data_IF_794870823674
#
_entry.id   IF_794870823674
#
_cell.length_a   1.000
_cell.length_b   1.000
_cell.length_c   1.000
_cell.angle_alpha   90.00
_cell.angle_beta   90.00
_cell.angle_gamma   90.00
#
_symmetry.space_group_name_H-M   'P 1'
#
loop_
_entity.id
_entity.type
_entity.pdbx_description
1 polymer ?
#
# COMPACT_ATOMS: atom_id res chain seq x y z
N UNK A 1 2.86 8.49 -2.43
CA UNK A 1 4.42 8.85 -2.70
C UNK A 1 3.27 10.41 -2.93
N UNK A 2 3.21 11.10 -2.55
CA UNK A 2 2.23 12.05 -3.42
C UNK A 2 2.93 13.60 -3.60
N UNK A 3 3.83 13.40 -4.87
CA UNK A 3 5.00 15.15 -5.04
C UNK A 3 4.03 15.65 -5.41
N UNK A 4 2.56 16.17 -5.79
CA UNK A 4 2.10 16.87 -6.05
C UNK A 4 1.14 18.15 -6.02
N UNK A 5 1.27 18.14 -4.63
CA UNK A 5 0.44 19.05 -4.06
C UNK A 5 0.68 20.45 -3.72
N UNK A 6 2.20 20.53 -3.26
CA UNK A 6 2.95 21.75 -2.94
C UNK A 6 4.28 22.36 -4.29
N UNK A 7 4.38 22.28 -5.01
CA UNK A 7 5.10 22.67 -6.07
C UNK A 7 5.32 23.89 -6.14
N UNK A 8 3.68 24.60 -6.57
CA UNK A 8 3.49 26.02 -6.66
C UNK A 8 2.46 26.25 -6.09
N UNK A 9 2.74 26.52 -5.16
CA UNK A 9 1.61 27.19 -3.42
C UNK A 9 0.78 28.37 -3.89
N UNK A 10 1.50 29.15 -4.29
CA UNK A 10 0.87 30.57 -4.85
C UNK A 10 0.59 30.85 -6.20
N UNK A 11 -0.77 31.47 -6.73
CA UNK A 11 -1.31 31.47 -7.89
C UNK A 11 0.00 32.25 -8.44
N UNK A 12 0.48 33.06 -8.71
CA UNK A 12 1.77 33.76 -9.08
C UNK A 12 3.18 33.27 -9.74
N UNK A 13 3.14 32.10 -8.64
CA UNK A 13 4.22 30.96 -9.38
C UNK A 13 3.88 30.43 -10.27
N UNK A 14 2.57 29.84 -10.38
CA UNK A 14 2.26 29.12 -11.79
C UNK A 14 2.12 29.97 -13.13
N UNK A 15 2.40 31.59 -13.01
CA UNK A 15 2.70 31.94 -14.09
C UNK A 15 4.00 32.41 -14.24
N UNK A 16 4.43 32.25 -13.37
CA UNK A 16 6.43 33.03 -13.43
C UNK A 16 6.80 31.28 -14.15
N UNK A 17 6.38 30.71 -13.57
CA UNK A 17 6.61 29.01 -14.23
C UNK A 17 6.82 28.58 -15.88
N UNK A 18 5.61 29.65 -16.25
CA UNK A 18 4.95 29.46 -17.59
C UNK A 18 5.98 30.25 -18.66
N UNK A 19 5.69 31.58 -17.73
CA UNK A 19 6.54 32.58 -18.45
C UNK A 19 7.92 32.44 -18.46
N UNK A 20 8.73 31.67 -17.61
CA UNK A 20 9.99 31.50 -17.72
C UNK A 20 10.46 30.25 -18.69
N UNK A 21 9.57 29.21 -18.34
CA UNK A 21 9.55 28.11 -19.64
C UNK A 21 9.24 28.38 -21.13
N UNK A 22 8.60 29.54 -21.53
CA UNK A 22 8.18 30.10 -22.64
C UNK A 22 10.02 30.71 -22.97
N UNK A 23 10.03 31.91 -21.91
CA UNK A 23 11.61 32.50 -22.49
C UNK A 23 12.87 31.88 -22.39
N UNK A 24 12.86 30.56 -21.98
CA UNK A 24 14.23 29.56 -22.34
C UNK A 24 13.77 28.93 -23.80
N UNK A 25 12.69 28.94 -23.54
CA UNK A 25 12.29 27.50 -24.90
C UNK A 25 12.78 29.02 -26.11
N UNK A 26 12.28 30.25 -26.11
CA UNK A 26 12.56 30.84 -27.33
C UNK A 26 13.93 31.32 -27.33
N UNK A 27 14.59 31.93 -26.05
CA UNK A 27 15.88 32.09 -26.32
C UNK A 27 16.73 30.84 -26.86
N UNK A 28 16.84 29.62 -26.20
CA UNK A 28 17.19 28.03 -26.89
C UNK A 28 16.91 28.20 -28.24
N UNK A 29 15.63 28.72 -29.08
CA UNK A 29 15.45 28.61 -30.05
C UNK A 29 16.18 29.40 -31.17
N UNK A 30 16.55 30.81 -30.48
CA UNK A 30 17.25 31.67 -31.23
C UNK A 30 18.64 31.34 -31.24
N UNK A 31 19.28 30.97 -29.74
CA UNK A 31 20.72 30.00 -30.03
C UNK A 31 20.74 29.17 -30.68
N UNK A 32 20.00 28.31 -31.30
CA UNK A 32 19.91 27.15 -32.10
C UNK A 32 19.86 27.63 -33.95
N UNK A 33 19.44 29.04 -33.39
CA UNK A 33 18.74 29.52 -35.47
C UNK A 33 19.57 29.03 -36.55
N UNK A 34 21.23 29.76 -36.01
CA UNK A 34 22.03 29.30 -36.88
C UNK A 34 22.58 28.22 -37.19
N UNK A 35 21.92 26.55 -36.91
CA UNK A 35 22.26 25.54 -37.00
C UNK A 35 21.04 24.54 -37.50
N UNK A 36 19.68 25.26 -37.10
CA UNK A 36 18.53 24.58 -37.53
C UNK A 36 17.93 25.19 -38.77
N UNK A 37 18.29 26.41 -39.69
CA UNK A 37 17.69 27.04 -41.04
C UNK A 37 16.23 26.86 -41.38
N UNK A 38 15.84 26.31 -40.19
CA UNK A 38 14.25 26.13 -40.86
C UNK A 38 13.15 27.03 -40.47
N UNK A 39 12.72 27.99 -41.75
CA UNK A 39 11.93 29.05 -41.49
C UNK A 39 9.62 28.26 -41.49
N UNK A 40 10.29 27.17 -41.74
CA UNK A 40 9.04 26.47 -41.95
C UNK A 40 8.44 25.75 -40.19
N UNK A 41 7.30 25.65 -39.76
CA UNK A 41 7.11 25.35 -38.52
C UNK A 41 7.50 25.63 -37.03
N UNK A 42 7.89 27.32 -37.50
CA UNK A 42 8.36 27.52 -35.88
C UNK A 42 7.29 27.25 -34.56
N UNK A 43 6.17 27.91 -34.93
CA UNK A 43 5.36 27.83 -33.56
C UNK A 43 4.91 26.33 -33.23
N UNK A 44 5.58 25.42 -33.98
CA UNK A 44 5.75 23.49 -33.42
C UNK A 44 6.11 23.31 -32.20
N UNK A 45 7.56 24.20 -32.04
CA UNK A 45 8.18 24.04 -30.97
C UNK A 45 7.93 24.57 -29.59
N UNK A 46 6.84 25.13 -29.65
CA UNK A 46 6.22 25.84 -28.88
C UNK A 46 5.31 24.89 -27.73
N UNK A 47 4.68 24.59 -28.68
CA UNK A 47 3.13 23.50 -28.16
C UNK A 47 4.15 22.75 -27.00
N UNK A 48 4.87 21.92 -26.62
CA UNK A 48 5.25 21.25 -25.44
C UNK A 48 5.55 21.62 -24.47
N UNK A 49 6.05 23.27 -24.43
CA UNK A 49 6.07 24.40 -23.39
C UNK A 49 4.65 24.67 -23.23
N UNK A 50 3.83 25.32 -23.99
CA UNK A 50 2.18 25.16 -24.08
C UNK A 50 1.74 24.10 -22.96
N UNK A 51 1.97 22.92 -23.38
CA UNK A 51 1.42 21.55 -22.99
C UNK A 51 2.15 21.35 -21.32
N UNK A 52 2.96 21.80 -21.40
CA UNK A 52 3.93 21.38 -19.98
C UNK A 52 3.36 22.56 -18.86
N UNK A 53 3.65 23.81 -19.38
CA UNK A 53 2.90 25.21 -18.89
C UNK A 53 1.45 24.75 -18.27
N UNK A 54 0.73 24.29 -19.43
CA UNK A 54 -0.84 23.78 -19.13
C UNK A 54 -0.77 22.93 -17.61
N UNK A 55 0.52 21.79 -18.48
CA UNK A 55 -0.03 20.53 -17.04
C UNK A 55 0.45 21.05 -15.27
N UNK A 56 1.68 21.88 -15.39
CA UNK A 56 2.42 22.45 -13.93
C UNK A 56 0.80 23.41 -13.79
N UNK A 57 0.79 24.43 -14.46
CA UNK A 57 0.15 25.37 -14.00
C UNK A 57 -1.30 25.41 -14.32
N UNK A 58 -2.44 24.70 -15.03
CA UNK A 58 -3.30 24.72 -15.20
C UNK A 58 -3.59 25.76 -16.94
N UNK A 59 -5.07 25.50 -16.95
CA UNK A 59 -5.92 26.13 -18.31
C UNK A 59 -5.23 27.71 -18.31
N UNK A 60 -5.01 28.54 -17.64
CA UNK A 60 -4.79 29.89 -17.49
C UNK A 60 -3.48 29.86 -18.00
N UNK A 61 -2.26 30.12 -17.29
CA UNK A 61 -1.21 29.53 -17.56
C UNK A 61 -0.40 29.20 -18.86
N UNK A 62 -1.55 27.95 -19.08
CA UNK A 62 -1.04 27.31 -20.39
C UNK A 62 -1.46 28.04 -21.58
N UNK A 63 -2.12 29.49 -21.54
CA UNK A 63 -2.99 30.16 -22.64
C UNK A 63 -1.94 31.03 -22.61
N UNK A 64 -1.47 32.05 -21.11
CA UNK A 64 -0.34 32.47 -21.24
C UNK A 64 0.76 32.72 -21.88
N UNK A 65 1.10 30.94 -21.79
CA UNK A 65 2.47 30.67 -22.57
C UNK A 65 2.39 30.74 -23.90
N UNK A 66 1.30 30.10 -24.79
CA UNK A 66 0.79 30.01 -26.03
C UNK A 66 0.88 31.35 -26.64
N UNK A 67 -0.02 32.39 -25.86
CA UNK A 67 0.01 34.17 -26.35
C UNK A 67 1.41 34.89 -26.33
N UNK A 68 2.24 34.52 -25.05
CA UNK A 68 3.50 34.87 -24.71
C UNK A 68 4.59 34.53 -25.86
N UNK A 69 4.61 33.09 -26.46
CA UNK A 69 5.05 32.45 -27.67
C UNK A 69 4.95 32.91 -28.98
N UNK A 70 3.64 33.42 -28.98
CA UNK A 70 3.38 34.06 -30.33
C UNK A 70 3.85 34.78 -30.43
N UNK A 71 3.66 35.99 -29.33
CA UNK A 71 4.27 37.34 -29.33
C UNK A 71 6.19 37.53 -29.75
N UNK A 72 6.40 36.04 -28.77
CA UNK A 72 7.82 36.28 -28.88
C UNK A 72 8.75 36.18 -30.71
N UNK A 73 7.64 35.15 -31.13
CA UNK A 73 7.99 34.87 -32.12
C UNK A 73 7.59 35.85 -33.33
N UNK A 74 6.41 36.45 -33.07
CA UNK A 74 6.19 37.47 -34.03
C UNK A 74 7.45 39.06 -34.05
N UNK A 75 7.95 39.12 -32.60
CA UNK A 75 8.73 40.25 -32.71
C UNK A 75 9.88 39.97 -33.16
N UNK A 76 10.19 38.87 -32.74
CA UNK A 76 11.97 38.31 -33.27
C UNK A 76 12.47 38.04 -34.38
N UNK A 77 11.04 37.64 -35.31
CA UNK A 77 11.00 37.03 -36.48
C UNK A 77 10.09 37.83 -38.25
N UNK A 78 9.68 38.82 -37.32
CA UNK A 78 8.77 39.58 -38.01
C UNK A 78 10.05 40.42 -39.38
N UNK A 79 9.86 40.40 -40.46
CA UNK A 79 10.62 41.70 -41.25
C UNK A 79 9.90 43.07 -41.31
N UNK A 80 8.93 43.20 -41.20
CA UNK A 80 8.53 44.44 -40.77
C UNK A 80 7.52 44.76 -39.37
N UNK A 81 8.24 45.81 -38.90
CA UNK A 81 7.58 46.30 -37.45
C UNK A 81 6.41 46.52 -37.67
N UNK A 82 5.11 46.27 -37.65
CA UNK A 82 3.97 46.63 -36.97
C UNK A 82 3.46 45.84 -36.61
N UNK A 83 2.60 46.57 -35.50
CA UNK A 83 1.81 46.13 -34.10
C UNK A 83 0.67 45.57 -34.59
N UNK A 84 0.20 45.70 -36.13
CA UNK A 84 -1.13 45.21 -36.34
C UNK A 84 -0.49 44.32 -37.86
N UNK A 85 -0.23 43.44 -37.79
CA UNK A 85 0.21 42.07 -38.98
C UNK A 85 -1.28 41.08 -38.87
N UNK A 86 -1.44 41.26 -39.84
CA UNK A 86 -2.77 40.05 -40.08
C UNK A 86 -2.43 39.03 -39.69
N UNK A 87 -2.76 38.07 -38.62
CA UNK A 87 -2.07 36.55 -38.22
C UNK A 87 -2.37 35.67 -39.50
N UNK A 88 -1.04 35.10 -39.04
CA UNK A 88 -0.75 33.96 -40.35
C UNK A 88 -1.66 33.04 -40.09
N UNK A 89 -1.63 32.18 -41.18
CA UNK A 89 -2.48 30.73 -40.85
C UNK A 89 -1.97 29.73 -39.73
N UNK A 90 -1.04 29.73 -39.85
CA UNK A 90 0.15 29.28 -38.71
C UNK A 90 0.06 29.83 -37.48
N UNK A 91 -0.22 30.80 -37.66
CA UNK A 91 -0.09 31.17 -35.86
C UNK A 91 -1.66 31.00 -35.51
N UNK A 92 -2.89 31.02 -36.28
CA UNK A 92 -4.21 30.84 -35.76
C UNK A 92 -4.43 29.37 -35.70
N UNK A 93 -3.74 28.34 -36.09
CA UNK A 93 -3.95 27.29 -35.94
C UNK A 93 -2.90 26.79 -34.94
N UNK A 94 -2.05 27.47 -34.56
CA UNK A 94 -0.96 27.19 -33.23
C UNK A 94 -1.53 27.51 -31.69
N UNK A 95 -2.26 28.78 -31.95
CA UNK A 95 -2.94 29.71 -30.43
C UNK A 95 -4.46 28.64 -30.51
N UNK A 96 -4.87 28.42 -31.59
CA UNK A 96 -6.15 27.31 -31.81
C UNK A 96 -6.02 26.07 -31.09
N UNK A 97 -4.77 25.30 -31.54
CA UNK A 97 -4.65 23.81 -31.22
C UNK A 97 -4.28 23.78 -29.81
N UNK A 98 -3.34 25.10 -29.43
CA UNK A 98 -2.68 25.27 -27.91
C UNK A 98 -3.76 25.61 -26.94
N UNK A 99 -5.11 25.94 -27.30
CA UNK A 99 -6.37 26.72 -26.59
C UNK A 99 -6.65 25.18 -26.26
N UNK A 100 -7.14 24.22 -27.38
CA UNK A 100 -7.26 23.23 -27.19
C UNK A 100 -6.45 22.40 -26.38
N UNK A 101 -5.72 21.90 -26.21
CA UNK A 101 -4.27 21.27 -25.85
C UNK A 101 -4.57 21.55 -24.20
N UNK A 102 -4.49 23.21 -24.17
CA UNK A 102 -4.76 23.55 -22.56
C UNK A 102 -6.00 22.86 -21.99
N UNK A 103 -7.14 22.82 -22.89
CA UNK A 103 -8.19 22.34 -22.32
C UNK A 103 -8.27 21.18 -22.17
N UNK A 104 -8.00 20.37 -22.92
CA UNK A 104 -8.38 18.77 -22.65
C UNK A 104 -7.13 18.70 -21.54
N UNK A 105 -5.87 19.31 -21.20
CA UNK A 105 -5.21 18.57 -20.36
C UNK A 105 -5.56 19.45 -18.93
N UNK A 106 -6.48 20.46 -18.85
CA UNK A 106 -7.26 20.94 -17.87
C UNK A 106 -8.41 20.04 -17.54
N UNK A 107 -8.99 19.81 -18.58
CA UNK A 107 -10.42 18.60 -18.27
C UNK A 107 -9.95 17.47 -17.68
N UNK A 108 -8.87 16.69 -18.11
CA UNK A 108 -8.18 15.70 -17.69
C UNK A 108 -7.27 15.76 -16.45
N UNK A 109 -7.21 16.10 -15.80
CA UNK A 109 -6.78 16.70 -14.54
C UNK A 109 -7.98 17.50 -13.60
N UNK A 110 -8.47 17.89 -13.91
CA UNK A 110 -9.84 18.10 -12.90
C UNK A 110 -11.13 17.02 -13.20
N UNK A 111 -10.90 16.07 -14.10
CA UNK A 111 -11.75 14.57 -14.33
C UNK A 111 -10.77 13.65 -12.91
N UNK A 112 -9.38 13.35 -12.79
CA UNK A 112 -8.85 12.99 -12.23
C UNK A 112 -8.87 13.25 -10.62
N UNK A 113 -8.85 14.80 -10.67
CA UNK A 113 -8.81 15.07 -9.09
C UNK A 113 -9.94 15.12 -8.74
N UNK A 114 -11.44 14.93 -9.18
CA UNK A 114 -12.78 14.73 -8.99
C UNK A 114 -12.58 13.15 -8.48
N UNK A 115 -12.12 12.38 -9.51
CA UNK A 115 -12.80 10.91 -8.98
C UNK A 115 -11.57 10.46 -7.64
N UNK A 116 -10.42 11.05 -8.20
CA UNK A 116 -9.39 11.18 -6.58
C UNK A 116 -10.24 11.86 -5.12
N UNK A 117 -11.14 13.12 -5.11
CA UNK A 117 -12.19 13.04 -4.13
C UNK A 117 -12.96 12.65 -3.90
N UNK A 118 -13.35 11.88 -4.75
CA UNK A 118 -15.04 11.40 -4.73
C UNK A 118 -14.36 9.68 -3.56
N UNK A 119 -13.32 9.06 -3.82
CA UNK A 119 -12.90 7.98 -3.44
C UNK A 119 -12.59 8.25 -1.95
N UNK A 120 -11.76 9.27 -1.54
CA UNK A 120 -11.41 9.88 -0.12
C UNK A 120 -12.87 10.43 0.72
N UNK A 121 -13.39 10.83 0.08
CA UNK A 121 -14.62 11.31 0.76
C UNK A 121 -15.74 9.50 1.09
N UNK A 122 -15.68 8.60 0.20
CA UNK A 122 -16.07 7.44 0.57
C UNK A 122 -15.45 6.97 1.90
N UNK A 123 -14.25 6.43 1.88
CA UNK A 123 -13.21 6.30 2.79
C UNK A 123 -13.64 6.91 3.86
N UNK A 124 -13.27 8.78 3.99
CA UNK A 124 -13.77 9.39 5.23
C UNK A 124 -14.85 8.56 6.05
N UNK A 125 -15.60 8.71 5.16
CA UNK A 125 -17.66 7.90 5.44
C UNK A 125 -17.43 6.52 6.33
N UNK A 126 -16.51 5.89 5.65
CA UNK A 126 -16.66 4.32 5.63
C UNK A 126 -15.32 4.32 7.33
N UNK A 127 -14.51 5.18 7.76
CA UNK A 127 -13.79 5.59 9.03
C UNK A 127 -14.47 6.26 9.76
N UNK A 128 -15.32 7.29 9.83
CA UNK A 128 -16.39 7.66 10.61
C UNK A 128 -17.32 6.58 11.08
N UNK A 129 -17.91 5.79 9.92
CA UNK A 129 -18.90 5.19 10.65
C UNK A 129 -18.42 3.57 11.11
N UNK A 130 -17.35 3.37 10.86
CA UNK A 130 -16.62 2.29 12.00
C UNK A 130 -16.45 2.34 12.91
N UNK A 131 -16.03 3.74 13.35
CA UNK A 131 -15.73 4.63 14.86
C UNK A 131 -17.28 4.52 15.65
N UNK A 132 -18.04 4.71 15.00
CA UNK A 132 -19.27 4.66 15.34
C UNK A 132 -20.16 3.64 15.62
N UNK A 133 -19.75 2.53 14.84
CA UNK A 133 -20.46 1.51 15.37
C UNK A 133 -19.24 0.25 16.39
N UNK A 134 -17.42 1.16 16.56
CA UNK A 134 -17.24 0.00 17.15
C UNK A 134 -17.50 0.39 18.68
N UNK A 135 -18.03 1.91 18.87
CA UNK A 135 -18.39 2.40 20.44
C UNK A 135 -19.19 2.05 21.12
N UNK A 136 -20.96 1.44 20.47
CA UNK A 136 -22.22 0.61 20.92
C UNK A 136 -21.72 -0.73 20.87
N UNK A 137 -20.75 -1.78 20.42
CA UNK A 137 -20.37 -2.95 20.44
C UNK A 137 -19.30 -2.48 21.64
N UNK A 138 -18.54 -2.09 21.89
CA UNK A 138 -17.76 -2.01 23.40
C UNK A 138 -18.65 -1.70 23.99
N UNK A 139 -19.57 -0.94 24.00
CA UNK A 139 -20.69 -0.65 25.18
C UNK A 139 -21.45 -1.97 25.59
N UNK A 140 -21.82 -2.76 24.37
CA UNK A 140 -22.50 -4.08 24.81
C UNK A 140 -21.53 -5.43 25.29
N UNK A 141 -20.56 -5.43 25.01
CA UNK A 141 -19.48 -6.65 25.22
C UNK A 141 -19.13 -6.18 27.18
N UNK A 142 -18.69 -4.33 27.13
CA UNK A 142 -18.78 -4.25 28.71
C UNK A 142 -20.15 -4.71 29.65
N UNK A 143 -21.11 -4.41 28.71
CA UNK A 143 -22.09 -4.68 29.51
C UNK A 143 -23.10 -6.32 29.83
N UNK A 144 -21.93 -7.03 28.53
CA UNK A 144 -22.17 -8.33 28.77
C UNK A 144 -21.12 -8.82 29.84
N UNK A 145 -19.95 -8.67 30.06
CA UNK A 145 -19.51 -8.89 31.02
C UNK A 145 -19.55 -8.65 32.61
N UNK A 146 -20.17 -7.47 32.86
CA UNK A 146 -20.48 -7.14 33.85
C UNK A 146 -21.96 -7.96 34.46
N UNK A 147 -23.05 -8.38 33.21
CA UNK A 147 -24.05 -9.46 33.73
C UNK A 147 -23.67 -10.55 33.49
N UNK A 148 -22.09 -11.28 33.18
CA UNK A 148 -22.07 -12.56 33.20
C UNK A 148 -21.49 -12.91 34.91
N UNK A 149 -20.59 -11.41 35.43
CA UNK A 149 -20.07 -11.83 36.72
C UNK A 149 -21.34 -11.78 37.40
N UNK A 150 -22.87 -11.06 37.90
CA UNK A 150 -23.48 -10.98 38.22
C UNK A 150 -24.94 -12.36 38.08
N UNK A 151 -24.41 -13.16 37.10
CA UNK A 151 -25.20 -13.84 36.76
C UNK A 151 -24.93 -14.77 36.05
N UNK A 152 -23.69 -15.94 36.81
CA UNK A 152 -23.19 -16.71 36.42
C UNK A 152 -23.92 -18.16 34.85
N UNK A 153 -25.55 -18.36 35.48
CA UNK A 153 -26.36 -19.27 35.59
C UNK A 153 -26.42 -18.29 33.43
N UNK A 154 -26.40 -17.32 32.70
CA UNK A 154 -26.51 -16.51 31.88
C UNK A 154 -25.26 -16.55 30.57
N UNK A 155 -23.51 -17.11 31.23
CA UNK A 155 -22.89 -17.20 30.71
C UNK A 155 -23.26 -17.61 29.59
N UNK A 156 -23.83 -18.79 29.64
CA UNK A 156 -23.16 -19.48 27.81
C UNK A 156 -23.42 -18.61 26.80
N UNK A 157 -24.77 -17.89 27.04
CA UNK A 157 -25.89 -17.08 26.35
C UNK A 157 -24.49 -15.55 26.00
N UNK A 158 -24.02 -15.59 26.81
CA UNK A 158 -23.45 -13.94 26.87
C UNK A 158 -22.04 -14.09 26.23
N UNK A 159 -21.80 -15.20 26.27
CA UNK A 159 -20.41 -15.72 25.27
C UNK A 159 -21.17 -16.15 23.76
N UNK A 160 -22.11 -16.07 23.26
CA UNK A 160 -22.14 -15.82 22.07
C UNK A 160 -22.81 -14.73 22.09
N UNK A 161 -23.08 -13.58 22.52
CA UNK A 161 -23.00 -12.00 22.01
C UNK A 161 -21.64 -11.69 22.30
N UNK A 162 -20.71 -12.15 23.19
CA UNK A 162 -19.04 -11.58 23.03
C UNK A 162 -18.66 -12.29 21.51
N UNK A 163 -19.00 -13.18 21.62
CA UNK A 163 -18.72 -14.02 19.82
C UNK A 163 -19.49 -12.81 18.66
N UNK A 164 -20.22 -12.62 19.08
CA UNK A 164 -20.78 -11.85 17.56
C UNK A 164 -20.29 -10.33 17.43
N UNK A 165 -20.39 -9.83 18.92
CA UNK A 165 -19.62 -8.73 19.06
C UNK A 165 -18.23 -8.62 18.55
N UNK A 166 -17.71 -9.57 18.30
CA UNK A 166 -16.16 -9.85 18.61
C UNK A 166 -15.73 -10.18 16.72
N UNK A 167 -16.88 -10.87 16.18
CA UNK A 167 -17.27 -11.20 14.58
C UNK A 167 -17.53 -9.69 14.12
N UNK A 168 -18.72 -8.95 14.48
CA UNK A 168 -18.42 -7.25 14.45
C UNK A 168 -17.58 -6.48 14.05
N UNK A 169 -16.25 -6.26 15.52
CA UNK A 169 -15.27 -6.11 14.89
C UNK A 169 -14.72 -6.01 14.08
N UNK A 170 -13.99 -7.18 14.01
CA UNK A 170 -13.36 -7.70 13.12
C UNK A 170 -13.52 -7.21 11.57
N UNK A 171 -14.97 -7.30 10.92
CA UNK A 171 -15.56 -7.25 10.51
C UNK A 171 -15.21 -5.54 9.80
N UNK A 172 -15.37 -4.75 10.72
CA UNK A 172 -15.56 -3.20 10.79
C UNK A 172 -14.16 -3.34 10.52
N UNK A 173 -13.04 -3.58 11.17
CA UNK A 173 -11.55 -3.84 11.32
C UNK A 173 -10.91 -3.92 9.43
N UNK A 174 -11.56 -5.16 9.26
CA UNK A 174 -11.23 -5.55 7.78
C UNK A 174 -11.80 -4.19 6.94
N UNK A 175 -12.52 -4.19 7.02
CA UNK A 175 -13.55 -2.83 6.22
C UNK A 175 -12.26 -1.67 6.67
N UNK A 176 -12.25 -1.26 7.23
CA UNK A 176 -10.99 0.08 7.29
C UNK A 176 -9.66 -0.24 6.82
N UNK A 177 -9.71 -1.41 6.77
CA UNK A 177 -8.04 -1.86 6.78
C UNK A 177 -8.10 -1.67 4.77
N UNK A 178 -8.86 -2.11 4.55
CA UNK A 178 -9.57 -2.46 3.34
C UNK A 178 -9.29 -0.97 1.95
N UNK A 179 -10.08 -0.24 2.53
CA UNK A 179 -10.25 0.67 2.80
C UNK A 179 -8.64 1.73 2.22
N UNK A 180 -7.70 1.92 3.36
CA UNK A 180 -6.64 2.69 3.52
C UNK A 180 -5.60 1.94 2.37
N UNK A 181 -5.44 0.38 2.40
CA UNK A 181 -4.86 -0.25 1.77
C UNK A 181 -4.80 0.18 -0.28
N UNK A 182 -6.23 0.29 -0.27
CA UNK A 182 -6.96 0.82 -1.61
C UNK A 182 -6.15 2.03 -2.09
N UNK A 183 -5.77 3.15 -1.04
CA UNK A 183 -5.07 4.02 -1.55
C UNK A 183 -3.40 4.26 -1.15
N UNK A 184 -2.99 3.21 -0.48
CA UNK A 184 -1.34 2.85 -0.62
C UNK A 184 -0.67 3.60 1.36
N UNK A 185 -1.77 3.49 1.85
CA UNK A 185 -1.54 4.55 3.26
C UNK A 185 -1.16 3.36 4.24
N UNK A 186 -1.45 1.83 3.72
CA UNK A 186 -0.78 1.05 4.76
C UNK A 186 0.65 1.71 5.44
N UNK A 187 0.61 1.50 6.25
CA UNK A 187 1.78 1.86 7.31
C UNK A 187 2.19 0.89 7.81
N UNK A 188 3.37 0.61 8.17
CA UNK A 188 3.76 -0.69 9.12
C UNK A 188 5.13 0.02 10.03
N UNK A 189 5.01 0.02 10.99
CA UNK A 189 6.05 0.34 11.98
C UNK A 189 6.99 -1.34 12.24
N UNK A 190 7.75 -1.44 11.89
CA UNK A 190 9.08 -2.41 12.04
C UNK A 190 9.73 -2.42 13.04
N UNK A 191 9.82 -3.44 13.99
CA UNK A 191 10.62 -3.76 14.89
C UNK A 191 11.54 -5.19 15.03
N UNK A 192 12.53 -5.42 15.45
CA UNK A 192 12.91 -6.54 15.65
C UNK A 192 11.65 -7.35 16.51
N UNK A 193 11.01 -8.76 16.09
CA UNK A 193 10.35 -9.59 16.33
C UNK A 193 10.37 -11.22 16.42
N UNK A 194 10.51 -11.63 17.97
CA UNK A 194 10.60 -13.08 17.49
C UNK A 194 9.71 -13.67 16.95
N UNK A 195 9.87 -14.79 16.04
CA UNK A 195 9.07 -15.18 14.95
C UNK A 195 8.72 -16.60 16.37
N UNK A 196 9.21 -17.22 17.02
CA UNK A 196 8.31 -18.11 17.54
C UNK A 196 7.13 -17.92 18.71
N UNK A 197 7.37 -16.68 19.11
CA UNK A 197 6.87 -16.29 20.25
C UNK A 197 5.61 -15.68 18.96
N UNK A 198 5.27 -15.07 17.89
CA UNK A 198 4.11 -14.97 17.20
C UNK A 198 3.25 -16.27 16.79
N UNK A 199 4.37 -17.55 16.52
CA UNK A 199 3.56 -18.32 15.90
C UNK A 199 3.17 -19.04 17.13
N UNK A 200 3.50 -19.20 18.67
CA UNK A 200 2.71 -19.80 19.59
C UNK A 200 1.58 -19.17 20.22
N UNK A 201 1.95 -17.88 19.99
CA UNK A 201 0.52 -17.40 20.61
C UNK A 201 -0.36 -17.11 19.21
N UNK A 202 -0.51 -17.50 17.84
CA UNK A 202 -0.99 -17.52 16.55
C UNK A 202 -1.97 -18.70 17.39
N UNK A 203 -1.25 -20.00 17.36
CA UNK A 203 -1.50 -21.28 18.04
C UNK A 203 -2.80 -20.99 19.38
N UNK A 204 -2.26 -20.56 20.11
CA UNK A 204 -2.99 -20.08 21.62
C UNK A 204 -4.47 -19.38 21.28
N UNK A 205 -4.31 -18.70 20.48
CA UNK A 205 -5.40 -17.72 19.87
C UNK A 205 -6.49 -18.73 19.08
N UNK A 206 -6.65 -19.76 18.43
CA UNK A 206 -7.05 -20.48 17.43
C UNK A 206 -7.30 -21.70 18.24
N UNK A 207 -6.83 -22.26 19.18
CA UNK A 207 -6.45 -23.47 19.69
C UNK A 207 -8.50 -23.92 20.08
N UNK A 208 -8.81 -23.32 21.11
CA UNK A 208 -10.58 -23.40 21.20
C UNK A 208 -11.37 -23.65 20.33
N UNK A 209 -10.96 -22.76 18.79
CA UNK A 209 -11.84 -22.72 17.84
C UNK A 209 -11.55 -23.85 17.02
N UNK A 210 -9.64 -24.57 17.04
CA UNK A 210 -9.59 -25.52 16.26
C UNK A 210 -10.29 -26.75 17.13
N UNK A 211 -10.40 -26.91 18.50
CA UNK A 211 -11.00 -27.84 19.18
C UNK A 211 -12.26 -28.40 19.20
N UNK A 212 -12.94 -27.02 18.79
CA UNK A 212 -14.82 -26.82 18.68
C UNK A 212 -14.74 -27.48 17.40
N UNK A 213 -13.79 -27.39 16.76
CA UNK A 213 -14.11 -28.33 15.23
C UNK A 213 -13.41 -29.69 15.37
N UNK A 214 -13.05 -29.99 15.85
CA UNK A 214 -11.95 -31.46 16.06
C UNK A 214 -11.00 -31.47 15.09
N UNK A 215 -10.28 -30.31 15.09
CA UNK A 215 -9.19 -29.82 13.77
C UNK A 215 -8.10 -30.07 14.86
N UNK A 216 -7.08 -30.73 14.41
CA UNK A 216 -5.28 -30.65 15.19
C UNK A 216 -4.85 -28.92 14.38
N UNK A 217 -4.75 -28.66 15.40
CA UNK A 217 -3.77 -27.36 15.35
C UNK A 217 -2.55 -27.27 15.96
N UNK A 218 -1.33 -27.18 15.08
CA UNK A 218 -0.17 -27.33 15.44
C UNK A 218 1.29 -26.46 15.16
N UNK A 219 1.85 -26.26 15.83
CA UNK A 219 3.45 -25.41 15.64
C UNK A 219 4.41 -26.39 15.09
N UNK A 220 4.91 -26.40 14.25
CA UNK A 220 6.19 -27.32 13.35
C UNK A 220 7.13 -26.80 13.20
N UNK A 221 8.34 -27.15 13.03
CA UNK A 221 9.70 -26.65 12.80
C UNK A 221 9.77 -24.85 12.11
N UNK A 222 9.71 -24.49 13.90
CA UNK A 222 9.60 -22.85 14.18
C UNK A 222 10.98 -22.55 14.21
N UNK A 223 11.74 -21.98 13.45
CA UNK A 223 13.18 -21.14 14.09
C UNK A 223 13.12 -20.32 14.80
N UNK A 224 14.73 -19.99 15.69
CA UNK A 224 14.49 -19.20 17.20
C UNK A 224 15.00 -17.80 16.57
N UNK A 225 14.51 -17.27 15.35
CA UNK A 225 15.47 -15.70 14.61
C UNK A 225 14.14 -14.72 15.05
N UNK A 226 14.54 -13.78 14.69
CA UNK A 226 14.49 -12.22 14.54
C UNK A 226 13.82 -11.81 13.04
N UNK A 227 12.83 -11.15 13.17
CA UNK A 227 12.25 -10.28 11.54
C UNK A 227 12.06 -9.48 12.08
N UNK A 228 12.59 -8.07 11.17
CA UNK A 228 11.90 -6.56 11.29
C UNK A 228 10.10 -6.84 10.88
N UNK A 229 9.02 -6.73 12.20
CA UNK A 229 7.71 -6.94 11.64
C UNK A 229 7.25 -5.72 12.25
N UNK A 230 6.03 -5.17 11.90
CA UNK A 230 5.00 -4.79 13.02
C UNK A 230 4.24 -6.06 13.42
N UNK A 231 4.90 -6.42 14.57
CA UNK A 231 4.24 -7.48 15.50
C UNK A 231 2.48 -7.76 14.75
N UNK A 232 1.84 -6.38 15.18
CA UNK A 232 -0.01 -6.89 15.53
C UNK A 232 -0.49 -6.48 13.70
N UNK A 233 0.46 -6.17 13.16
CA UNK A 233 -0.19 -6.86 11.25
C UNK A 233 0.36 -7.84 10.74
N UNK A 234 1.49 -8.78 11.63
CA UNK A 234 1.59 -9.87 11.25
C UNK A 234 0.69 -10.61 12.27
N UNK A 235 0.16 -10.53 12.96
CA UNK A 235 -0.36 -11.19 13.79
C UNK A 235 -2.11 -11.50 13.01
N UNK A 236 -2.20 -10.28 12.65
CA UNK A 236 -2.95 -10.24 11.62
C UNK A 236 -3.26 -11.25 10.24
N UNK A 237 -2.45 -11.16 10.26
CA UNK A 237 -1.83 -12.03 8.61
C UNK A 237 -1.99 -13.60 9.10
N UNK A 238 -1.39 -13.89 10.02
CA UNK A 238 -1.10 -15.49 10.88
C UNK A 238 -2.68 -15.31 11.53
N UNK A 239 -3.43 -14.79 12.03
CA UNK A 239 -4.70 -15.34 12.11
C UNK A 239 -5.81 -15.04 11.19
N UNK A 240 -5.37 -14.52 10.25
CA UNK A 240 -6.16 -14.49 8.75
C UNK A 240 -6.39 -15.66 7.87
N UNK A 241 -4.33 -16.24 8.14
CA UNK A 241 -4.24 -17.42 7.41
C UNK A 241 -4.61 -18.62 7.92
N UNK A 242 -4.77 -18.43 9.38
CA UNK A 242 -5.47 -19.81 10.13
C UNK A 242 -6.65 -20.24 10.08
N UNK A 243 -7.61 -18.61 10.05
CA UNK A 243 -8.77 -18.59 10.50
C UNK A 243 -9.26 -19.36 8.86
N UNK A 244 -8.64 -19.09 7.79
CA UNK A 244 -9.24 -19.76 6.74
C UNK A 244 -8.69 -21.35 6.65
N UNK A 245 -7.71 -21.50 7.46
CA UNK A 245 -7.56 -22.73 6.91
C UNK A 245 -8.25 -24.02 7.91
N UNK A 246 -8.92 -23.21 9.14
CA UNK A 246 -9.78 -23.99 9.97
C UNK A 246 -11.36 -23.83 9.56
N UNK A 247 -11.67 -22.61 8.76
CA UNK A 247 -12.75 -22.90 8.12
C UNK A 247 -12.76 -24.07 6.70
N UNK A 248 -11.94 -24.26 5.91
CA UNK A 248 -11.51 -25.21 4.85
C UNK A 248 -11.15 -26.57 5.20
N UNK A 249 -10.64 -26.68 6.72
CA UNK A 249 -10.77 -28.53 6.87
C UNK A 249 -11.42 -29.30 7.67
N UNK A 250 -11.90 -29.92 7.43
CA UNK A 250 -12.79 -30.87 7.89
C UNK A 250 -12.74 -31.30 9.39
N UNK A 251 -13.82 -32.02 9.91
CA UNK A 251 -13.67 -32.26 11.36
C UNK A 251 -12.32 -33.44 11.01
N UNK A 252 -11.52 -34.24 12.55
CA UNK A 252 -10.44 -35.10 12.09
C UNK A 252 -9.20 -34.69 11.24
N UNK A 253 -8.99 -33.40 10.91
CA UNK A 253 -8.18 -32.92 9.83
C UNK A 253 -6.89 -32.18 10.46
N UNK A 254 -6.03 -31.43 9.77
CA UNK A 254 -4.86 -30.92 10.63
C UNK A 254 -4.71 -29.67 9.75
N UNK A 255 -4.15 -28.64 10.67
CA UNK A 255 -3.52 -27.47 10.29
C UNK A 255 -2.14 -27.20 10.82
N UNK A 256 -1.15 -26.75 10.42
CA UNK A 256 -0.15 -26.76 10.60
C UNK A 256 0.75 -25.57 10.38
N UNK A 257 1.16 -25.05 11.67
CA UNK A 257 2.23 -23.37 11.41
C UNK A 257 3.34 -23.96 11.11
N UNK A 258 4.32 -23.57 10.20
CA UNK A 258 5.79 -23.18 10.54
C UNK A 258 6.83 -22.20 9.92
N UNK A 259 7.90 -21.97 10.63
CA UNK A 259 8.38 -20.91 10.21
C UNK A 259 9.94 -21.17 10.21
N UNK A 260 11.01 -21.44 8.74
CA UNK A 260 12.18 -21.66 8.54
C UNK A 260 12.59 -20.72 7.95
N UNK A 261 14.59 -20.62 7.71
CA UNK A 261 14.90 -19.94 6.82
C UNK A 261 14.73 -19.78 5.18
N UNK A 262 13.99 -18.83 5.12
CA UNK A 262 13.94 -18.39 3.69
C UNK A 262 14.88 -18.95 2.37
N UNK A 263 14.46 -18.92 0.67
CA UNK A 263 15.54 -19.68 0.19
C UNK A 263 16.86 -18.49 -0.13
N UNK A 264 16.30 -16.85 0.21
CA UNK A 264 17.40 -16.27 -0.27
C UNK A 264 18.72 -16.22 1.17
N UNK A 265 18.15 -16.55 2.73
CA UNK A 265 19.54 -16.84 3.98
C UNK A 265 19.06 -15.30 4.23
N UNK A 266 18.09 -14.33 3.92
CA UNK A 266 17.74 -13.15 4.67
C UNK A 266 16.68 -13.05 4.85
N UNK A 267 15.36 -13.63 4.48
CA UNK A 267 14.33 -13.83 5.26
C UNK A 267 13.93 -15.17 6.00
N UNK A 268 12.79 -15.31 6.84
CA UNK A 268 12.16 -16.19 7.39
C UNK A 268 10.86 -16.56 6.42
N UNK A 269 10.64 -17.62 5.62
CA UNK A 269 9.21 -17.82 5.61
C UNK A 269 8.48 -18.92 6.25
N UNK A 270 7.41 -18.13 6.68
CA UNK A 270 6.19 -18.72 7.17
C UNK A 270 5.48 -19.74 6.33
N UNK A 271 4.75 -20.57 7.18
CA UNK A 271 3.70 -21.48 6.36
C UNK A 271 2.34 -21.38 7.21
N UNK A 272 1.46 -21.54 6.62
CA UNK A 272 0.12 -22.34 7.16
C UNK A 272 -0.29 -23.44 6.03
N UNK A 273 0.07 -24.22 6.72
CA UNK A 273 -0.70 -25.78 5.99
C UNK A 273 -1.90 -26.34 6.13
N UNK A 274 -3.07 -26.56 5.78
CA UNK A 274 -3.73 -27.50 5.81
C UNK A 274 -4.46 -28.49 5.11
N UNK A 275 -4.83 -29.69 5.27
CA UNK A 275 -5.70 -30.51 5.17
C UNK A 275 -7.04 -30.66 4.97
N UNK A 276 -7.34 -29.64 3.94
CA UNK A 276 -8.62 -29.23 3.61
C UNK A 276 -9.04 -29.33 2.16
N UNK A 277 -9.72 -28.72 1.64
CA UNK A 277 -10.52 -28.85 0.56
C UNK A 277 -9.76 -28.89 -0.97
N UNK A 278 -8.76 -28.08 -0.59
CA UNK A 278 -8.19 -27.80 -1.32
C UNK A 278 -8.64 -26.33 -2.18
N UNK A 279 -7.88 -25.91 -3.26
CA UNK A 279 -8.23 -24.41 -4.48
C UNK A 279 -8.23 -25.39 -5.75
N UNK A 280 -9.02 -25.17 -6.12
CA UNK A 280 -9.10 -25.12 -7.89
C UNK A 280 -7.89 -24.51 -8.72
N UNK A 281 -7.56 -24.80 -9.64
CA UNK A 281 -6.39 -24.39 -10.16
C UNK A 281 -6.87 -22.93 -10.91
N UNK A 282 -7.93 -23.07 -10.90
CA UNK A 282 -8.62 -21.41 -12.00
C UNK A 282 -8.76 -20.93 -10.91
N UNK A 283 -9.16 -21.07 -9.58
CA UNK A 283 -9.20 -19.62 -8.51
C UNK A 283 -7.87 -19.46 -8.28
N UNK A 284 -6.34 -19.82 -7.77
CA UNK A 284 -5.46 -19.37 -7.28
C UNK A 284 -4.76 -18.37 -7.97
N UNK A 285 -5.10 -17.52 -8.64
CA UNK A 285 -4.63 -16.58 -9.45
C UNK A 285 -5.85 -15.25 -8.82
N UNK A 286 -6.81 -15.73 -8.38
CA UNK A 286 -7.49 -14.57 -7.68
C UNK A 286 -7.80 -14.80 -6.24
N UNK A 287 -7.42 -15.97 -5.14
CA UNK A 287 -7.36 -16.10 -4.03
C UNK A 287 -7.23 -14.24 -2.89
N UNK A 288 -6.54 -13.62 -3.98
CA UNK A 288 -5.59 -12.36 -3.12
C UNK A 288 -6.23 -11.50 -3.85
N UNK A 289 -7.32 -11.53 -4.77
CA UNK A 289 -8.05 -10.25 -4.76
C UNK A 289 -8.77 -9.60 -3.96
N UNK A 290 -9.61 -8.52 -3.74
CA UNK A 290 -10.30 -7.43 -3.14
C UNK A 290 -11.66 -8.04 -3.23
N UNK A 291 -12.48 -8.53 -2.10
CA UNK A 291 -13.26 -9.10 -2.19
C UNK A 291 -14.04 -10.69 -3.13
N UNK A 292 -12.52 -11.43 -3.26
CA UNK A 292 -12.90 -12.46 -3.94
C UNK A 292 -13.19 -13.66 -2.69
N UNK A 293 -14.14 -14.32 -3.43
CA UNK A 293 -14.70 -15.70 -2.37
C UNK A 293 -15.37 -16.62 -3.17
N UNK A 294 -14.42 -17.97 -2.85
CA UNK A 294 -15.00 -19.25 -3.45
C UNK A 294 -16.45 -20.17 -2.64
N UNK A 295 -16.65 -19.58 -1.50
CA UNK A 295 -18.42 -19.65 -0.99
C UNK A 295 -18.97 -18.33 -0.37
N UNK A 296 -20.26 -18.40 -0.21
CA UNK A 296 -20.84 -17.39 0.24
C UNK A 296 -20.80 -16.72 1.50
N UNK A 297 -19.98 -17.82 2.26
CA UNK A 297 -19.34 -17.10 3.87
C UNK A 297 -18.22 -16.53 3.77
N UNK A 298 -18.30 -15.38 4.26
CA UNK A 298 -16.62 -14.56 4.56
C UNK A 298 -16.56 -13.37 3.76
N UNK A 299 -16.14 -11.97 4.11
CA UNK A 299 -15.85 -10.93 3.71
C UNK A 299 -15.00 -10.97 2.39
N UNK A 300 -14.11 -11.80 2.21
CA UNK A 300 -13.32 -11.69 1.02
C UNK A 300 -12.12 -10.64 0.89
N UNK A 301 -11.86 -10.46 1.82
CA UNK A 301 -11.09 -9.09 2.60
C UNK A 301 -9.64 -9.87 3.37
N UNK A 302 -9.64 -11.02 4.18
CA UNK A 302 -8.96 -11.19 4.93
C UNK A 302 -7.30 -11.82 4.18
N UNK A 303 -7.45 -12.59 2.75
CA UNK A 303 -5.95 -12.91 1.80
C UNK A 303 -5.62 -11.72 1.31
N UNK A 304 -6.62 -11.02 0.78
CA UNK A 304 -5.78 -9.70 0.28
C UNK A 304 -5.21 -8.90 1.44
N UNK A 305 -5.85 -8.73 2.66
CA UNK A 305 -5.43 -7.52 3.89
C UNK A 305 -3.70 -8.41 4.18
N UNK A 306 -4.16 -9.48 4.33
CA UNK A 306 -3.06 -10.43 4.48
C UNK A 306 -1.59 -9.80 3.50
N UNK A 307 -1.95 -10.13 1.87
CA UNK A 307 -1.24 -9.70 0.75
C UNK A 307 -0.93 -8.31 1.13
N UNK A 308 -1.57 -7.32 1.59
CA UNK A 308 -0.92 -6.14 1.39
C UNK A 308 0.02 -5.66 2.46
N UNK A 309 -0.41 -6.16 3.84
CA UNK A 309 0.35 -6.04 5.11
C UNK A 309 1.62 -6.96 4.78
N UNK A 310 1.97 -8.09 3.65
CA UNK A 310 3.27 -8.57 3.96
C UNK A 310 3.79 -7.74 2.98
N UNK A 311 3.41 -7.43 1.82
CA UNK A 311 3.81 -6.27 0.90
C UNK A 311 4.42 -5.18 0.93
N UNK A 312 3.67 -4.70 2.26
CA UNK A 312 3.89 -3.50 3.26
C UNK A 312 4.89 -3.57 4.52
N UNK A 313 5.53 -4.91 4.32
CA UNK A 313 6.45 -5.30 5.00
C UNK A 313 8.13 -5.65 4.04
N UNK A 314 7.66 -5.12 2.76
CA UNK A 314 8.82 -5.83 1.45
C UNK A 314 8.81 -7.25 1.55
N UNK A 315 7.45 -7.99 1.97
CA UNK A 315 8.08 -9.64 1.78
C UNK A 315 6.77 -10.26 0.53
N UNK A 316 6.97 -11.35 0.18
CA UNK A 316 6.21 -12.01 -0.54
C UNK A 316 5.38 -12.84 -0.10
N UNK A 317 4.42 -13.11 -0.72
CA UNK A 317 2.73 -13.84 -0.27
C UNK A 317 2.30 -15.03 -1.31
N UNK A 318 2.07 -16.20 -1.28
CA UNK A 318 2.19 -17.07 -2.41
C UNK A 318 1.11 -18.19 -1.47
N UNK A 319 0.64 -19.02 -2.66
CA UNK A 319 -0.04 -20.43 -2.12
C UNK A 319 0.31 -21.16 -3.22
N UNK A 320 0.10 -22.48 -2.32
CA UNK A 320 -0.06 -24.04 -2.81
C UNK A 320 -1.04 -24.44 -2.59
N UNK A 321 -1.60 -25.48 -3.80
CA UNK A 321 -3.03 -25.74 -3.47
C UNK A 321 -2.96 -26.94 -4.53
N UNK A 322 -3.76 -28.41 -4.09
CA UNK A 322 -4.48 -29.56 -4.48
C UNK A 322 -5.74 -29.41 -4.13
N UNK A 323 -6.54 -29.74 -5.37
CA UNK A 323 -7.85 -29.98 -5.02
C UNK A 323 -8.00 -31.51 -4.05
N UNK A 324 -9.10 -31.15 -3.11
CA UNK A 324 -8.95 -32.40 -2.13
C UNK A 324 -8.14 -33.27 -1.51
N UNK A 325 -6.77 -32.74 -0.99
CA UNK A 325 -5.64 -32.34 -0.66
C UNK A 325 -4.96 -31.60 0.47
N UNK A 326 -5.57 -30.32 0.32
CA UNK A 326 -4.95 -29.23 0.73
C UNK A 326 -4.46 -28.09 0.79
N UNK A 327 -4.59 -26.98 1.38
CA UNK A 327 -3.99 -25.86 1.19
C UNK A 327 -2.44 -25.21 1.40
N UNK A 328 -1.39 -24.83 1.15
CA UNK A 328 -0.41 -23.88 2.17
C UNK A 328 -0.24 -22.87 1.84
N UNK A 329 -0.40 -21.73 2.41
CA UNK A 329 0.06 -20.33 2.17
C UNK A 329 1.21 -20.37 2.81
N UNK A 330 2.12 -19.38 2.25
CA UNK A 330 4.00 -18.95 2.70
C UNK A 330 3.30 -17.16 2.15
N UNK A 331 4.35 -16.87 3.07
CA UNK A 331 4.73 -15.61 3.49
C UNK A 331 6.43 -15.49 3.96
N UNK A 332 6.90 -14.19 3.76
CA UNK A 332 8.10 -13.73 3.76
C UNK A 332 8.61 -12.64 4.89
N UNK A 333 9.25 -12.76 5.97
CA UNK A 333 9.61 -11.26 6.05
C UNK A 333 11.40 -11.01 6.71
N UNK A 334 11.97 -10.39 6.33
CA UNK A 334 13.09 -9.82 6.21
C UNK A 334 13.58 -10.21 7.60
N UNK A 335 14.57 -11.00 7.71
CA UNK A 335 15.75 -11.31 9.01
C UNK A 335 15.72 -9.71 9.99
N UNK A 336 15.55 -9.59 11.15
CA UNK A 336 16.01 -8.26 11.82
C UNK A 336 17.47 -8.41 11.75
N UNK A 337 18.43 -7.18 11.21
CA UNK A 337 19.86 -7.14 11.18
C UNK A 337 20.08 -7.19 12.81
N UNK A 338 21.42 -8.18 13.09
CA UNK A 338 21.89 -8.15 14.70
C UNK A 338 22.00 -6.71 15.19
N UNK A 339 20.96 -6.70 16.17
CA UNK A 339 21.67 -5.40 17.18
C UNK A 339 22.53 -4.90 17.49
N UNK A 340 23.27 -3.73 17.07
CA UNK A 340 24.44 -2.93 17.70
C UNK A 340 24.79 -3.50 19.20
N UNK A 341 23.86 -3.66 19.69
CA UNK A 341 23.72 -3.84 21.44
C UNK A 341 24.30 -5.18 21.96
N UNK A 342 23.98 -6.46 21.06
CA UNK A 342 23.78 -7.56 21.36
C UNK A 342 25.41 -8.18 20.70
N UNK A 343 26.06 -7.10 19.86
CA UNK A 343 27.29 -7.69 19.30
C UNK A 343 28.23 -6.88 20.72
N UNK A 344 27.76 -6.46 21.46
CA UNK A 344 28.90 -5.76 22.53
C UNK A 344 29.00 -6.62 23.98
N UNK A 345 28.02 -7.91 23.88
CA UNK A 345 27.69 -8.65 25.22
C UNK A 345 28.31 -10.10 25.07
N UNK A 346 29.06 -10.21 23.78
CA UNK A 346 29.93 -11.65 23.40
C UNK A 346 31.36 -11.49 24.38
N UNK A 347 31.07 -12.77 25.39
CA UNK A 347 32.40 -12.47 26.10
C UNK A 347 33.74 -12.40 25.51
N UNK A 348 34.66 -11.66 25.80
CA UNK A 348 35.73 -11.39 25.61
C UNK A 348 36.59 -12.65 25.99
N UNK A 349 37.39 -13.19 25.20
CA UNK A 349 38.34 -14.24 25.13
C UNK A 349 39.13 -13.68 26.15
N UNK A 350 39.23 -14.64 27.76
CA UNK A 350 40.11 -14.12 28.90
C UNK A 350 41.82 -14.90 28.03
N UNK A 351 42.20 -13.38 28.46
CA UNK A 351 43.67 -13.40 28.38
C UNK A 351 44.16 -14.64 28.64
N UNK A 352 45.15 -14.82 27.95
CA UNK A 352 45.94 -16.19 28.89
C UNK A 352 46.72 -15.94 29.97
N UNK A 353 46.58 -16.24 31.51
CA UNK A 353 47.46 -16.27 32.48
C UNK A 353 48.70 -16.39 31.87
N UNK A 354 49.56 -15.45 32.45
CA UNK A 354 51.41 -15.36 32.12
C UNK A 354 51.56 -16.13 33.66
N UNK A 355 52.25 -17.82 33.19
CA UNK A 355 52.75 -18.22 34.40
C UNK A 355 54.04 -17.78 34.95
N UNK A 356 53.97 -17.03 35.93
CA UNK A 356 54.69 -16.46 36.90
C UNK A 356 55.74 -17.64 37.08
N UNK A 357 56.65 -18.21 36.68
CA UNK A 357 57.53 -19.41 37.09
C UNK A 357 59.25 -18.37 37.81
N UNK A 358 58.93 -18.52 39.09
CA UNK A 358 59.74 -18.25 40.36
C UNK A 358 60.94 -18.79 39.77
N UNK A 359 61.92 -18.36 39.52
CA UNK A 359 63.56 -19.12 39.94
C UNK A 359 64.19 -18.40 40.99
N UNK A 360 64.42 -19.80 42.15
CA UNK A 360 65.10 -19.36 42.86
C UNK A 360 66.79 -19.94 42.33
#
# INVERSE_FOLDING_TARGET
MNMRSNVLAKPWQRYLVAVTLTVVVVVGRLALNPWWGVQQNRHLVLLPTVMLAAWLGGFRPGVVSALLGTLALQLLWSKSPGLFHVPRVDEVLFLTLGIVVCGLVSSLQAARARADSATQSRERVLEIVAHDLRSPLTAIKALGESIAIHYPGLKPRLEMIDRAVGRMDRLIGQLVDATRIGHGELTVTTRPEPVGSMVAETVDLHAQTARGRQITLEAKDVCATLVQADRDRVMQVLSNLVGNALKFTAAGGRVTLSAGPGSDGQSVRFSVADTGSGIEAEDLPHVFEQYWKHDKQGTGLGLFIARSVVQAHHGRIWVESKPKVGTTFFFTLAVAAPSPAAAREAPQPSAPERDASILI
#
